data_IF_728356197952
#
_entry.id   IF_728356197952
#
_cell.length_a   1.000
_cell.length_b   1.000
_cell.length_c   1.000
_cell.angle_alpha   90.00
_cell.angle_beta   90.00
_cell.angle_gamma   90.00
#
_symmetry.space_group_name_H-M   'P 1'
#
loop_
_entity.id
_entity.type
_entity.pdbx_description
1 polymer ?
#
# COMPACT_ATOMS: atom_id res chain seq x y z
N UNK A 1 -3.23 -12.30 14.25
CA UNK A 1 -4.50 -12.95 15.16
C UNK A 1 -4.79 -11.66 16.07
N UNK A 2 -4.40 -10.66 16.59
CA UNK A 2 -4.73 -9.35 16.84
C UNK A 2 -5.77 -8.56 16.90
N UNK A 3 -5.93 -8.53 15.29
CA UNK A 3 -6.95 -7.95 13.99
C UNK A 3 -8.03 -8.91 14.15
N UNK A 4 -8.03 -10.50 13.98
CA UNK A 4 -9.17 -11.12 13.52
C UNK A 4 -10.69 -10.80 14.49
N UNK A 5 -10.99 -10.45 14.03
CA UNK A 5 -12.68 -10.26 14.03
C UNK A 5 -13.46 -10.84 13.75
N UNK A 6 -13.26 -11.49 12.60
CA UNK A 6 -14.37 -12.49 11.73
C UNK A 6 -14.65 -13.80 12.30
N UNK A 7 -15.50 -13.87 12.93
CA UNK A 7 -15.47 -15.43 13.34
C UNK A 7 -15.42 -16.13 12.16
N UNK A 8 -15.25 -16.16 11.24
CA UNK A 8 -15.45 -17.45 9.92
C UNK A 8 -13.77 -17.53 10.08
N UNK A 9 -13.08 -16.70 10.23
CA UNK A 9 -11.44 -16.72 10.14
C UNK A 9 -11.22 -17.58 11.66
N UNK A 10 -11.67 -16.98 12.83
CA UNK A 10 -11.49 -18.05 13.66
C UNK A 10 -11.70 -19.72 13.70
N UNK A 11 -12.65 -19.56 13.64
CA UNK A 11 -13.67 -21.26 12.85
C UNK A 11 -13.12 -21.93 11.60
N UNK A 12 -12.51 -21.53 10.64
CA UNK A 12 -11.45 -22.35 9.93
C UNK A 12 -10.08 -22.23 10.74
N UNK A 13 -9.75 -21.22 11.26
CA UNK A 13 -8.40 -21.41 12.27
C UNK A 13 -8.56 -22.74 12.94
N UNK A 14 -9.37 -22.87 13.82
CA UNK A 14 -9.53 -24.45 14.75
C UNK A 14 -9.97 -25.39 13.62
N UNK A 15 -10.13 -25.50 12.65
CA UNK A 15 -10.67 -26.22 11.51
C UNK A 15 -9.60 -27.32 10.87
N UNK A 16 -8.69 -25.99 10.45
CA UNK A 16 -7.70 -26.07 9.27
C UNK A 16 -6.36 -26.04 9.51
N UNK A 17 -5.85 -25.54 11.39
CA UNK A 17 -4.51 -25.30 11.59
C UNK A 17 -4.02 -26.25 12.44
N UNK A 18 -2.76 -27.04 12.33
CA UNK A 18 -2.18 -27.85 13.18
C UNK A 18 -1.73 -27.05 14.27
N UNK A 19 -1.42 -25.76 14.12
CA UNK A 19 -0.52 -25.24 15.74
C UNK A 19 -1.62 -24.94 16.57
N UNK A 20 -1.27 -25.52 17.78
CA UNK A 20 -2.37 -25.58 19.07
C UNK A 20 -2.79 -24.47 19.67
N UNK A 21 -1.25 -23.68 19.42
CA UNK A 21 -1.25 -22.17 20.53
C UNK A 21 -2.33 -21.49 19.49
N UNK A 22 -2.30 -21.42 17.96
CA UNK A 22 -3.37 -20.83 17.10
C UNK A 22 -4.98 -21.23 17.23
N UNK A 23 -4.92 -22.35 17.53
CA UNK A 23 -6.41 -23.32 18.14
C UNK A 23 -6.87 -22.71 19.47
N UNK A 24 -5.63 -22.94 20.26
CA UNK A 24 -6.16 -22.39 21.68
C UNK A 24 -6.57 -20.76 21.55
N UNK A 25 -6.03 -20.10 21.22
CA UNK A 25 -5.90 -18.14 20.54
C UNK A 25 -7.37 -18.09 20.55
N UNK A 26 -7.98 -19.10 19.20
CA UNK A 26 -8.81 -18.95 17.99
C UNK A 26 -10.41 -19.35 18.97
N UNK A 27 -9.88 -20.11 19.86
CA UNK A 27 -11.02 -21.12 20.82
C UNK A 27 -11.52 -20.01 21.98
N UNK A 28 -10.38 -19.35 22.57
CA UNK A 28 -10.78 -18.31 24.11
C UNK A 28 -11.45 -16.95 23.12
N UNK A 29 -11.09 -16.63 22.10
CA UNK A 29 -11.78 -15.28 21.76
C UNK A 29 -13.21 -15.30 20.85
N UNK A 30 -13.23 -16.91 20.54
CA UNK A 30 -14.49 -17.37 19.76
C UNK A 30 -15.69 -17.39 20.40
N UNK A 31 -16.72 -16.82 20.68
CA UNK A 31 -17.96 -16.64 21.11
C UNK A 31 -19.31 -16.91 20.60
N UNK A 32 -20.12 -17.58 21.28
CA UNK A 32 -21.20 -18.09 20.59
C UNK A 32 -22.67 -17.45 21.04
N UNK A 33 -23.14 -17.09 20.70
CA UNK A 33 -24.59 -16.62 20.91
C UNK A 33 -25.61 -17.24 20.12
N UNK A 34 -26.34 -18.08 20.85
CA UNK A 34 -27.60 -18.52 20.48
C UNK A 34 -28.65 -17.62 19.58
N UNK A 35 -29.40 -17.72 18.79
CA UNK A 35 -30.58 -17.31 18.65
C UNK A 35 -31.96 -17.21 19.49
N UNK A 36 -32.03 -16.28 19.72
CA UNK A 36 -33.48 -15.78 20.58
C UNK A 36 -34.78 -16.36 19.65
N UNK A 37 -35.61 -16.57 19.93
CA UNK A 37 -37.16 -17.07 19.51
C UNK A 37 -37.34 -15.72 18.62
N UNK A 38 -37.38 -14.90 18.84
CA UNK A 38 -37.67 -13.68 18.23
C UNK A 38 -36.44 -13.32 17.07
N UNK A 39 -35.61 -13.84 17.20
CA UNK A 39 -34.15 -13.61 16.01
C UNK A 39 -34.77 -15.11 15.08
N UNK A 40 -34.84 -15.98 15.70
CA UNK A 40 -35.46 -17.02 14.64
C UNK A 40 -36.48 -16.86 14.03
N UNK A 41 -37.33 -16.39 14.48
CA UNK A 41 -38.51 -16.24 13.82
C UNK A 41 -38.17 -15.21 12.76
N UNK A 42 -37.93 -13.94 12.80
CA UNK A 42 -37.26 -13.06 12.14
C UNK A 42 -36.45 -13.50 10.84
N UNK A 43 -35.66 -14.51 11.30
CA UNK A 43 -34.84 -15.33 9.68
C UNK A 43 -35.82 -15.96 9.50
N UNK A 44 -35.79 -16.71 9.99
CA UNK A 44 -37.46 -17.91 9.14
C UNK A 44 -38.12 -17.33 8.08
N UNK A 45 -38.53 -15.98 8.53
CA UNK A 45 -39.48 -15.13 8.03
C UNK A 45 -38.73 -14.41 6.65
N UNK A 46 -37.05 -13.87 6.82
CA UNK A 46 -36.72 -13.65 5.77
C UNK A 46 -36.53 -14.63 4.41
N UNK A 47 -36.18 -15.81 5.53
CA UNK A 47 -36.17 -16.88 4.21
C UNK A 47 -37.44 -16.82 3.47
N UNK A 48 -38.57 -17.49 4.03
CA UNK A 48 -39.93 -17.74 3.60
C UNK A 48 -40.19 -16.95 2.92
N UNK A 49 -40.05 -15.80 2.95
CA UNK A 49 -40.44 -14.47 1.75
C UNK A 49 -39.88 -14.74 0.45
N UNK A 50 -38.65 -15.63 0.16
CA UNK A 50 -37.55 -15.37 -0.97
C UNK A 50 -38.78 -16.57 -2.05
N UNK A 51 -39.78 -17.45 -1.43
CA UNK A 51 -40.95 -18.28 -2.27
C UNK A 51 -42.10 -17.45 -2.64
N UNK A 52 -43.10 -16.27 -1.83
CA UNK A 52 -43.34 -15.45 -2.67
C UNK A 52 -43.09 -14.56 -3.87
N UNK A 53 -43.46 -15.26 -4.61
CA UNK A 53 -43.54 -14.63 -6.41
C UNK A 53 -44.42 -13.37 -5.93
N UNK A 54 -43.54 -12.06 -6.93
CA UNK A 54 -44.01 -11.31 -7.08
C UNK A 54 -44.06 -10.04 -6.17
N UNK A 55 -43.56 -10.03 -5.20
CA UNK A 55 -43.33 -8.87 -4.28
C UNK A 55 -41.70 -8.76 -4.43
N UNK A 56 -41.08 -7.66 -4.40
CA UNK A 56 -39.79 -7.31 -4.52
C UNK A 56 -38.85 -7.41 -3.32
N UNK A 57 -37.91 -8.70 -3.56
CA UNK A 57 -38.04 -9.53 -2.25
C UNK A 57 -36.51 -9.08 -1.66
N UNK A 58 -36.19 -9.74 -0.76
CA UNK A 58 -35.22 -9.23 -0.26
C UNK A 58 -33.95 -9.46 -0.90
N UNK A 59 -32.30 -8.99 -1.08
CA UNK A 59 -31.23 -9.15 -1.50
C UNK A 59 -31.23 -10.46 -1.83
N UNK A 60 -30.57 -11.43 -2.29
CA UNK A 60 -29.80 -12.85 -2.16
C UNK A 60 -29.04 -12.85 -0.99
N UNK A 61 -28.35 -11.37 -1.01
CA UNK A 61 -27.01 -11.55 -0.07
C UNK A 61 -28.05 -11.67 1.73
N UNK A 62 -28.94 -10.68 1.75
CA UNK A 62 -29.83 -11.42 3.20
C UNK A 62 -30.53 -12.36 3.38
N UNK A 63 -30.43 -13.10 2.29
CA UNK A 63 -31.11 -14.45 1.94
C UNK A 63 -30.13 -15.26 2.57
N UNK A 64 -29.38 -15.24 2.20
CA UNK A 64 -28.06 -15.96 2.12
C UNK A 64 -27.56 -15.95 4.06
N UNK A 65 -27.17 -15.11 4.18
CA UNK A 65 -26.69 -14.64 5.40
C UNK A 65 -28.30 -15.28 6.57
N UNK A 66 -29.59 -14.88 6.37
CA UNK A 66 -30.58 -15.02 7.36
C UNK A 66 -30.87 -17.03 7.47
N UNK A 67 -30.09 -17.62 6.10
CA UNK A 67 -30.15 -19.24 5.66
C UNK A 67 -28.85 -19.85 7.00
N UNK A 68 -27.84 -18.82 6.42
CA UNK A 68 -26.75 -19.38 7.67
C UNK A 68 -26.58 -19.02 8.59
N UNK A 69 -27.72 -18.09 9.79
CA UNK A 69 -27.90 -17.75 10.64
C UNK A 69 -28.82 -18.88 11.87
N UNK A 70 -29.82 -19.00 10.79
CA UNK A 70 -30.71 -20.37 11.27
C UNK A 70 -29.83 -21.68 10.76
N UNK A 71 -29.19 -22.34 10.33
CA UNK A 71 -28.33 -23.21 9.70
C UNK A 71 -27.09 -23.33 11.41
N UNK A 72 -26.59 -21.98 11.53
CA UNK A 72 -25.81 -22.43 12.52
C UNK A 72 -26.04 -21.99 13.90
N UNK A 73 -27.38 -21.84 14.21
CA UNK A 73 -28.57 -21.85 15.70
C UNK A 73 -27.84 -20.66 16.33
N UNK A 74 -27.18 -19.40 15.45
CA UNK A 74 -26.77 -18.53 16.44
C UNK A 74 -25.39 -17.63 15.53
N UNK A 75 -25.36 -16.88 16.40
CA UNK A 75 -24.02 -15.96 16.14
C UNK A 75 -22.72 -15.86 16.58
N UNK A 76 -21.40 -16.16 16.11
CA UNK A 76 -20.21 -16.14 16.34
C UNK A 76 -20.12 -14.88 16.28
N UNK A 77 -19.23 -14.10 17.61
CA UNK A 77 -19.20 -13.02 17.52
C UNK A 77 -17.42 -13.54 18.67
N UNK A 78 -16.76 -11.92 17.99
CA UNK A 78 -14.83 -12.11 18.48
C UNK A 78 -15.29 -11.49 20.08
N UNK A 79 -14.78 -11.36 20.97
CA UNK A 79 -14.50 -10.94 22.15
C UNK A 79 -13.25 -10.83 22.09
N UNK A 80 -12.60 -9.36 21.87
CA UNK A 80 -11.24 -9.29 22.49
C UNK A 80 -10.90 -7.90 22.66
N UNK A 81 -11.02 -7.94 24.14
CA UNK A 81 -10.89 -6.38 25.03
C UNK A 81 -8.98 -5.68 24.44
N UNK A 82 -8.21 -6.41 24.02
CA UNK A 82 -7.30 -6.33 23.78
C UNK A 82 -6.84 -5.77 22.07
N UNK A 83 -8.29 -6.08 21.60
CA UNK A 83 -7.78 -5.87 20.38
C UNK A 83 -7.91 -3.92 19.39
N UNK A 84 -6.80 -4.22 18.62
CA UNK A 84 -6.11 -2.81 17.77
C UNK A 84 -7.17 -2.73 16.64
N UNK A 85 -8.51 -2.20 17.18
CA UNK A 85 -9.14 -1.76 15.75
C UNK A 85 -8.91 -0.53 15.28
N UNK A 86 -8.24 0.62 15.94
CA UNK A 86 -7.78 1.91 15.19
C UNK A 86 -6.13 1.76 14.40
N UNK A 87 -5.84 0.15 13.78
CA UNK A 87 -4.50 0.52 13.34
C UNK A 87 -4.29 -0.46 11.78
N UNK A 88 -4.46 0.22 10.63
CA UNK A 88 -3.94 -0.90 9.74
C UNK A 88 -2.71 -1.53 9.88
N UNK A 89 -2.92 -2.58 9.73
CA UNK A 89 -1.84 -3.65 9.58
C UNK A 89 -1.25 -4.45 8.02
N UNK A 90 -0.40 -3.93 7.38
CA UNK A 90 0.05 -4.67 5.93
C UNK A 90 1.32 -5.85 6.41
N UNK A 91 1.43 -6.89 5.62
CA UNK A 91 2.26 -8.04 5.55
C UNK A 91 3.67 -7.88 4.42
N UNK A 92 4.84 -7.10 4.84
CA UNK A 92 5.56 -7.30 3.57
C UNK A 92 6.07 -8.90 3.08
N UNK A 93 6.38 -8.60 2.03
CA UNK A 93 6.22 -10.04 1.31
C UNK A 93 7.46 -9.64 0.65
N UNK A 94 8.46 -10.46 0.76
CA UNK A 94 9.94 -10.74 -0.19
C UNK A 94 9.71 -11.45 -0.90
N UNK A 95 10.60 -11.07 -2.55
CA UNK A 95 11.08 -12.45 -3.44
C UNK A 95 10.92 -13.99 -2.93
N UNK A 96 11.91 -13.55 -1.92
CA UNK A 96 12.52 -15.17 -1.16
C UNK A 96 11.38 -16.09 -0.72
N UNK A 97 10.09 -15.26 -0.07
CA UNK A 97 8.86 -15.75 0.74
C UNK A 97 8.08 -16.17 -0.83
N UNK A 98 8.31 -14.98 -1.72
CA UNK A 98 7.16 -15.81 -2.61
C UNK A 98 7.85 -16.95 -3.39
N UNK A 99 9.17 -17.16 -3.64
CA UNK A 99 9.71 -18.34 -4.44
C UNK A 99 9.28 -19.24 -3.39
N UNK A 100 9.66 -19.39 -2.13
CA UNK A 100 9.17 -20.26 -1.25
C UNK A 100 7.64 -21.10 -1.36
N UNK A 101 6.45 -19.96 -1.54
CA UNK A 101 5.24 -20.01 -1.74
C UNK A 101 5.35 -20.57 -3.18
N UNK A 102 5.58 -20.53 -4.13
CA UNK A 102 5.41 -21.19 -5.41
C UNK A 102 5.73 -22.33 -5.08
N UNK A 103 7.09 -23.47 -4.83
CA UNK A 103 7.54 -24.08 -4.74
C UNK A 103 7.44 -25.15 -3.37
N UNK A 104 6.08 -24.93 -2.82
CA UNK A 104 5.95 -25.77 -1.59
C UNK A 104 7.27 -25.71 -0.86
N UNK A 105 7.95 -24.67 -0.32
CA UNK A 105 8.89 -24.61 0.25
C UNK A 105 8.46 -24.66 1.85
N UNK A 106 9.52 -24.86 2.93
CA UNK A 106 10.41 -24.30 4.21
C UNK A 106 10.36 -22.67 3.99
N UNK A 107 9.31 -21.97 4.95
CA UNK A 107 10.44 -20.81 5.24
C UNK A 107 10.56 -20.51 6.37
N UNK A 108 11.67 -19.64 6.51
CA UNK A 108 12.48 -19.22 8.01
C UNK A 108 12.21 -17.80 8.30
N UNK A 109 11.49 -17.32 9.87
CA UNK A 109 11.09 -16.43 10.27
C UNK A 109 12.40 -16.08 10.70
N UNK A 110 12.89 -15.24 10.13
CA UNK A 110 14.32 -14.78 10.88
C UNK A 110 14.59 -13.54 11.47
N UNK A 111 15.36 -12.95 12.42
CA UNK A 111 15.25 -11.47 12.94
C UNK A 111 16.28 -11.10 13.29
N UNK A 112 17.30 -9.97 13.20
CA UNK A 112 18.45 -10.02 14.26
C UNK A 112 18.50 -11.01 15.56
N UNK A 113 19.87 -11.37 15.96
CA UNK A 113 19.68 -11.79 17.11
C UNK A 113 20.52 -11.41 18.57
N UNK A 114 19.20 -10.14 18.37
CA UNK A 114 19.77 -9.01 19.51
C UNK A 114 19.87 -9.57 21.14
N UNK A 115 19.25 -10.82 20.80
CA UNK A 115 19.71 -11.30 22.71
C UNK A 115 20.48 -12.16 23.12
N UNK A 116 21.48 -12.41 21.66
CA UNK A 116 22.73 -12.59 21.95
C UNK A 116 24.11 -12.09 21.36
N UNK A 117 23.56 -10.28 20.94
CA UNK A 117 24.49 -9.44 20.88
C UNK A 117 25.60 -8.83 21.70
N UNK A 118 26.87 -8.68 22.01
CA UNK A 118 27.69 -7.96 22.61
C UNK A 118 27.17 -6.93 23.06
N UNK A 119 28.16 -6.01 24.09
CA UNK A 119 27.12 -4.79 23.75
C UNK A 119 27.72 -3.76 23.14
N UNK A 120 28.63 -3.66 22.23
CA UNK A 120 29.33 -3.46 20.90
C UNK A 120 28.47 -3.38 19.61
N UNK A 121 28.15 -4.89 19.39
CA UNK A 121 26.75 -5.21 18.46
C UNK A 121 25.72 -4.53 18.80
N UNK A 122 25.36 -4.53 19.98
CA UNK A 122 23.57 -3.72 19.94
C UNK A 122 23.84 -1.93 19.85
N UNK A 123 25.09 -1.81 20.02
CA UNK A 123 24.94 -0.43 19.55
C UNK A 123 25.75 -0.02 18.34
N UNK A 124 25.81 -1.13 17.41
CA UNK A 124 25.90 -0.85 15.62
C UNK A 124 24.20 -1.08 15.57
N UNK A 125 23.40 -2.42 16.36
CA UNK A 125 21.86 -2.31 15.58
C UNK A 125 21.48 -1.50 15.94
N UNK A 126 21.59 -1.13 17.43
CA UNK A 126 20.69 0.63 17.67
C UNK A 126 21.20 1.88 16.50
N UNK A 127 22.19 1.61 16.15
CA UNK A 127 22.08 3.07 15.12
C UNK A 127 22.05 2.64 13.39
N UNK A 128 22.15 1.62 13.02
CA UNK A 128 21.98 1.17 11.61
C UNK A 128 20.88 0.91 11.18
N UNK A 129 20.42 -0.29 12.29
CA UNK A 129 19.28 -1.42 12.52
C UNK A 129 17.72 -0.84 10.98
N UNK A 130 17.72 0.56 11.57
CA UNK A 130 16.95 1.49 11.38
C UNK A 130 16.56 1.86 10.10
N UNK A 131 18.05 2.14 9.39
CA UNK A 131 18.52 2.11 7.85
C UNK A 131 18.81 1.26 6.96
N UNK A 132 19.07 -0.25 7.54
CA UNK A 132 18.91 -1.41 7.09
C UNK A 132 17.96 -1.90 6.23
N UNK A 133 16.74 -1.98 7.44
CA UNK A 133 14.97 -2.63 7.35
C UNK A 133 15.13 -3.69 7.02
N UNK A 134 16.11 -4.48 6.25
CA UNK A 134 15.99 -5.73 5.74
C UNK A 134 16.99 -6.62 6.39
N UNK A 135 16.41 -8.13 6.93
CA UNK A 135 17.06 -9.03 7.57
C UNK A 135 18.04 -9.81 6.89
N UNK A 136 17.86 -9.77 5.60
CA UNK A 136 18.80 -10.45 4.45
C UNK A 136 19.91 -9.90 4.25
N UNK A 137 19.93 -8.17 4.21
CA UNK A 137 20.95 -7.10 4.09
C UNK A 137 21.66 -7.15 4.80
N UNK A 138 20.69 -6.91 6.36
CA UNK A 138 21.74 -7.34 7.46
C UNK A 138 22.57 -8.79 7.77
N UNK A 139 22.34 -9.77 7.61
CA UNK A 139 23.12 -10.68 7.37
C UNK A 139 24.15 -10.70 6.69
N UNK A 140 23.74 -9.83 5.08
CA UNK A 140 25.18 -9.98 4.47
C UNK A 140 26.13 -9.11 4.85
N UNK A 141 26.07 -7.75 5.82
CA UNK A 141 26.78 -6.96 6.32
C UNK A 141 27.35 -7.68 7.60
N UNK A 142 27.22 -8.99 7.71
CA UNK A 142 28.03 -10.06 8.84
C UNK A 142 27.70 -9.80 10.08
N UNK A 143 26.51 -9.43 10.34
CA UNK A 143 26.38 -9.14 11.50
C UNK A 143 24.93 -10.64 12.00
N UNK A 144 25.07 -11.21 13.45
CA UNK A 144 24.51 -11.94 13.45
C UNK A 144 22.93 -12.04 13.78
N UNK A 145 22.04 -13.02 13.17
CA UNK A 145 20.50 -13.15 12.34
C UNK A 145 20.14 -14.68 13.35
N UNK A 146 19.36 -14.59 14.13
CA UNK A 146 18.37 -16.41 14.60
C UNK A 146 16.95 -16.41 13.65
N UNK A 147 17.28 -17.46 13.15
CA UNK A 147 16.05 -18.47 12.93
C UNK A 147 15.05 -18.82 14.30
N UNK A 148 13.86 -17.77 14.34
CA UNK A 148 12.85 -18.09 15.09
C UNK A 148 11.90 -18.97 14.77
N UNK A 149 11.26 -19.02 14.08
CA UNK A 149 10.74 -20.54 13.88
C UNK A 149 10.79 -21.02 12.05
N UNK A 150 10.80 -22.04 11.43
CA UNK A 150 10.74 -22.10 10.26
C UNK A 150 9.22 -22.48 10.07
N UNK A 151 8.27 -21.88 8.88
CA UNK A 151 6.82 -22.47 8.48
C UNK A 151 6.96 -22.99 7.06
N UNK A 152 5.72 -23.57 6.71
CA UNK A 152 4.94 -23.52 5.54
C UNK A 152 5.03 -22.44 4.93
N UNK A 153 5.81 -21.78 4.13
CA UNK A 153 5.41 -20.17 2.69
C UNK A 153 4.03 -20.95 2.58
N UNK A 154 3.19 -21.87 1.92
CA UNK A 154 2.26 -21.94 1.39
C UNK A 154 1.28 -21.81 2.63
N UNK A 155 1.30 -22.43 3.46
CA UNK A 155 0.68 -22.10 4.52
C UNK A 155 0.08 -20.87 5.65
N UNK A 156 1.17 -20.10 5.65
CA UNK A 156 0.94 -18.81 5.62
C UNK A 156 0.48 -17.90 4.70
N UNK A 157 0.73 -18.40 3.32
CA UNK A 157 0.20 -17.49 2.63
C UNK A 157 -1.16 -17.30 2.08
N UNK A 158 -1.45 -18.81 2.54
CA UNK A 158 -3.30 -18.84 2.37
C UNK A 158 -3.77 -18.57 3.79
N UNK A 159 -3.21 -18.50 4.45
CA UNK A 159 -3.99 -18.26 5.99
C UNK A 159 -4.34 -16.10 5.72
N UNK A 160 -2.88 -15.75 4.88
CA UNK A 160 -2.77 -14.20 4.76
C UNK A 160 -4.21 -13.60 3.76
N UNK A 161 -4.46 -14.64 2.67
CA UNK A 161 -5.23 -14.47 1.96
C UNK A 161 -6.85 -14.63 2.23
N UNK A 162 -7.06 -15.61 2.73
CA UNK A 162 -8.10 -15.74 3.94
C UNK A 162 -8.79 -14.99 5.06
N UNK A 163 -7.84 -14.29 5.52
CA UNK A 163 -7.73 -12.94 6.33
C UNK A 163 -7.95 -11.66 5.70
N UNK A 164 -7.24 -11.48 4.54
CA UNK A 164 -7.28 -10.36 3.33
C UNK A 164 -8.67 -10.40 2.84
N UNK A 165 -9.41 -11.57 2.56
CA UNK A 165 -10.71 -11.83 1.80
C UNK A 165 -12.03 -11.39 3.13
N UNK A 166 -11.59 -12.29 3.96
CA UNK A 166 -13.07 -11.87 5.24
C UNK A 166 -13.03 -10.57 5.92
N UNK A 167 -11.83 -9.74 6.40
CA UNK A 167 -11.55 -8.57 7.31
C UNK A 167 -11.27 -7.77 6.17
N UNK A 168 -10.82 -7.50 4.90
CA UNK A 168 -9.94 -6.57 4.35
C UNK A 168 -8.78 -6.09 5.07
N UNK A 169 -8.22 -7.36 5.92
CA UNK A 169 -6.69 -6.98 5.97
C UNK A 169 -6.20 -8.37 6.71
N UNK A 170 -4.73 -8.69 6.13
CA UNK A 170 -4.00 -7.24 6.36
C UNK A 170 -3.65 -7.08 4.30
N UNK A 171 -3.33 -5.59 4.14
CA UNK A 171 -2.76 -5.43 3.26
C UNK A 171 -1.52 -6.08 2.95
N UNK A 172 -1.05 -6.30 1.33
CA UNK A 172 0.00 -7.01 1.15
C UNK A 172 1.17 -6.07 0.32
N UNK A 173 2.78 -6.46 0.73
CA UNK A 173 3.52 -5.18 0.30
C UNK A 173 4.23 -5.90 0.00
N UNK A 174 4.81 -5.60 -1.77
CA UNK A 174 5.76 -6.99 -2.77
C UNK A 174 7.17 -5.67 -2.12
N UNK A 175 7.72 -5.85 -0.80
CA UNK A 175 9.06 -4.76 -1.15
C UNK A 175 9.89 -4.85 -1.75
N UNK A 176 10.39 -6.07 -2.53
CA UNK A 176 11.72 -6.15 -3.58
C UNK A 176 11.16 -5.67 -4.75
N UNK A 177 9.74 -5.56 -5.30
CA UNK A 177 9.10 -4.96 -6.01
C UNK A 177 9.15 -3.23 -6.18
N UNK A 178 9.11 -3.17 -5.27
CA UNK A 178 8.84 -1.41 -4.56
C UNK A 178 10.46 -0.39 -4.79
N UNK A 179 11.43 -1.89 -4.01
CA UNK A 179 12.60 -1.20 -4.07
C UNK A 179 13.29 -1.63 -5.39
N UNK A 180 12.83 -2.65 -6.63
CA UNK A 180 13.39 -2.15 -7.66
C UNK A 180 13.10 -0.93 -8.65
N UNK A 181 11.75 -0.57 -7.87
CA UNK A 181 10.99 0.98 -9.13
C UNK A 181 11.12 2.12 -8.60
N UNK A 182 11.52 2.27 -6.77
CA UNK A 182 11.95 3.57 -6.02
C UNK A 182 12.96 4.53 -6.81
N UNK A 183 12.35 5.70 -6.91
CA UNK A 183 13.50 6.79 -7.07
C UNK A 183 14.30 7.19 -6.00
N UNK A 184 14.13 6.46 -4.99
CA UNK A 184 14.62 6.49 -3.59
C UNK A 184 16.33 5.63 -3.81
N UNK A 185 16.65 4.90 -4.41
CA UNK A 185 17.93 4.46 -4.82
C UNK A 185 18.60 5.00 -5.77
N UNK A 186 18.73 6.09 -6.06
CA UNK A 186 19.60 7.25 -6.65
C UNK A 186 20.36 7.74 -5.89
N UNK A 187 19.81 8.06 -4.67
CA UNK A 187 20.16 8.85 -3.38
C UNK A 187 20.56 7.76 -2.39
N UNK A 188 21.08 6.54 -2.36
CA UNK A 188 21.17 5.65 -1.33
C UNK A 188 20.32 5.03 -0.63
N UNK A 189 18.82 5.55 -0.81
CA UNK A 189 17.93 5.17 0.41
C UNK A 189 17.11 4.52 0.09
N UNK A 190 16.27 2.96 0.73
CA UNK A 190 15.56 2.04 0.57
C UNK A 190 13.80 2.41 1.15
N UNK A 191 13.24 1.67 0.12
CA UNK A 191 11.62 1.34 1.08
C UNK A 191 11.70 0.36 2.12
N UNK A 192 11.26 0.81 3.29
CA UNK A 192 11.26 -0.07 4.72
C UNK A 192 9.78 -0.57 4.86
N UNK A 193 8.81 0.54 4.46
CA UNK A 193 7.72 0.25 4.71
C UNK A 193 6.86 1.17 3.74
N UNK A 194 5.01 0.72 4.06
CA UNK A 194 4.44 1.08 3.42
C UNK A 194 3.35 2.51 4.41
N UNK A 195 2.34 3.53 3.89
CA UNK A 195 1.23 3.83 5.30
C UNK A 195 0.44 2.83 4.98
N UNK A 196 -0.34 3.41 6.13
CA UNK A 196 -1.77 2.46 6.31
C UNK A 196 -2.46 2.32 5.14
N UNK A 197 -2.81 2.93 4.12
CA UNK A 197 -3.26 2.34 2.93
C UNK A 197 -2.41 1.73 1.98
N UNK A 198 -1.34 1.36 1.51
CA UNK A 198 -0.31 1.27 1.01
C UNK A 198 0.28 1.99 -0.55
N UNK A 199 -0.34 2.94 -0.33
CA UNK A 199 0.01 3.73 -1.86
C UNK A 199 1.40 4.45 -1.77
N UNK A 200 2.18 4.18 -0.55
CA UNK A 200 3.54 5.24 -0.34
C UNK A 200 4.56 4.26 0.14
N UNK A 201 5.28 3.82 -0.74
CA UNK A 201 6.71 3.03 -0.61
C UNK A 201 7.34 4.20 0.20
N UNK A 202 7.64 3.93 1.47
CA UNK A 202 8.33 4.76 1.98
C UNK A 202 10.01 4.45 2.67
N UNK A 203 10.72 5.41 2.07
CA UNK A 203 12.54 5.50 3.21
C UNK A 203 11.90 6.02 4.72
N UNK A 204 12.35 5.70 5.63
CA UNK A 204 12.97 6.00 7.29
C UNK A 204 12.33 7.15 7.33
N UNK A 205 11.03 7.32 8.23
CA UNK A 205 10.82 8.99 8.50
C UNK A 205 10.22 9.54 7.76
N UNK A 206 10.49 9.32 6.08
CA UNK A 206 9.72 9.62 4.70
C UNK A 206 7.82 10.26 5.26
N UNK A 207 7.93 11.46 4.45
CA UNK A 207 6.76 11.87 5.05
C UNK A 207 6.08 12.42 3.41
N UNK A 208 4.86 12.18 3.04
CA UNK A 208 4.22 12.19 2.44
C UNK A 208 2.94 13.12 2.20
N UNK A 209 2.33 14.71 1.65
CA UNK A 209 1.37 15.35 1.74
C UNK A 209 0.33 14.35 0.19
N UNK A 210 -0.55 14.50 0.30
CA UNK A 210 -1.82 13.82 -0.55
C UNK A 210 -2.57 15.25 -0.95
N UNK A 211 -2.74 14.87 -2.54
CA UNK A 211 -3.87 15.44 -3.60
C UNK A 211 -4.44 14.83 -4.46
N UNK A 212 -5.58 15.17 -4.95
CA UNK A 212 -6.77 14.26 -5.78
C UNK A 212 -7.18 15.31 -6.55
N UNK A 213 -7.34 14.73 -8.13
CA UNK A 213 -7.40 15.58 -9.27
C UNK A 213 -8.73 14.75 -9.33
N UNK A 214 -9.61 16.00 -9.37
CA UNK A 214 -10.87 15.30 -9.67
C UNK A 214 -11.12 14.95 -11.34
N UNK A 215 -11.28 13.89 -11.67
CA UNK A 215 -11.51 13.43 -13.23
C UNK A 215 -12.56 13.27 -14.05
N UNK A 216 -13.16 13.83 -12.76
CA UNK A 216 -14.67 13.78 -13.84
C UNK A 216 -14.78 15.69 -14.23
N UNK A 217 -13.98 16.34 -13.71
CA UNK A 217 -14.56 17.58 -14.18
C UNK A 217 -13.53 18.02 -15.94
N UNK A 218 -12.75 16.54 -15.94
CA UNK A 218 -12.12 16.73 -17.70
C UNK A 218 -12.66 16.01 -18.84
N UNK A 219 -14.07 15.12 -18.42
CA UNK A 219 -14.71 14.92 -19.37
C UNK A 219 -15.17 15.92 -20.09
N UNK A 220 -15.22 16.25 -21.73
CA UNK A 220 -16.31 16.47 -22.14
C UNK A 220 -17.65 16.14 -22.95
N UNK A 221 -18.42 15.65 -22.37
CA UNK A 221 -19.73 15.37 -22.16
C UNK A 221 -19.74 14.84 -23.94
N UNK A 222 -20.23 16.56 -24.82
CA UNK A 222 -20.36 16.21 -25.84
C UNK A 222 -20.11 15.22 -26.54
N UNK A 223 -18.76 15.18 -26.82
CA UNK A 223 -17.36 14.36 -27.83
C UNK A 223 -17.14 13.04 -26.70
N UNK A 224 -17.39 13.18 -26.11
CA UNK A 224 -17.22 11.97 -25.27
C UNK A 224 -15.74 11.77 -24.75
N UNK A 225 -14.78 12.83 -24.84
CA UNK A 225 -13.29 12.55 -24.65
C UNK A 225 -12.94 13.43 -23.66
N UNK A 226 -11.42 13.44 -23.43
CA UNK A 226 -11.33 14.30 -22.17
C UNK A 226 -10.64 15.56 -22.54
N UNK A 227 -10.67 16.26 -22.29
CA UNK A 227 -9.72 17.64 -22.31
C UNK A 227 -8.35 17.78 -21.39
N UNK A 228 -7.71 17.33 -22.12
CA UNK A 228 -5.66 16.85 -21.67
C UNK A 228 -5.54 18.15 -21.29
N UNK A 229 -5.71 18.93 -21.96
CA UNK A 229 -4.82 20.12 -22.03
C UNK A 229 -4.58 20.69 -20.70
N UNK A 230 -6.58 20.67 -19.64
CA UNK A 230 -6.81 21.38 -18.74
C UNK A 230 -6.29 20.28 -17.84
N UNK A 231 -6.25 18.81 -18.30
CA UNK A 231 -5.57 17.85 -16.77
C UNK A 231 -4.41 18.31 -16.82
N UNK A 232 -3.28 18.77 -17.71
CA UNK A 232 -1.82 18.81 -17.27
C UNK A 232 -1.98 20.39 -16.77
N UNK A 233 -2.55 21.69 -17.24
CA UNK A 233 -2.73 22.41 -16.50
C UNK A 233 -3.15 22.24 -14.95
N UNK A 234 -3.79 21.66 -14.39
CA UNK A 234 -4.17 21.53 -13.29
C UNK A 234 -3.30 20.50 -12.20
N UNK A 235 -2.55 19.22 -12.99
CA UNK A 235 -1.51 18.65 -12.54
C UNK A 235 -0.61 19.48 -12.23
N UNK A 236 0.05 20.72 -12.92
CA UNK A 236 1.27 21.05 -13.00
C UNK A 236 0.93 22.26 -11.42
N UNK A 237 -0.93 22.51 -11.74
CA UNK A 237 -0.52 23.40 -10.35
C UNK A 237 -1.18 22.68 -9.07
N UNK A 238 -1.41 21.62 -9.21
CA UNK A 238 -1.25 20.33 -7.86
C UNK A 238 -0.13 20.22 -7.21
N UNK A 239 1.15 19.94 -8.85
CA UNK A 239 2.47 19.75 -7.77
C UNK A 239 2.95 20.86 -7.52
N UNK A 240 2.86 22.16 -7.67
CA UNK A 240 3.46 23.45 -7.47
C UNK A 240 2.74 23.46 -5.92
N UNK A 241 1.30 23.32 -5.31
CA UNK A 241 0.63 23.46 -4.35
C UNK A 241 1.31 22.95 -3.52
N UNK A 242 1.13 20.94 -3.72
CA UNK A 242 1.81 20.28 -2.59
C UNK A 242 3.22 20.31 -2.45
N UNK A 243 4.19 21.00 -3.44
CA UNK A 243 5.67 21.37 -3.15
C UNK A 243 5.76 22.82 -2.00
N UNK A 244 4.59 23.43 -2.16
CA UNK A 244 4.61 24.42 -0.84
C UNK A 244 3.87 23.85 0.33
N UNK A 245 3.15 23.32 0.14
CA UNK A 245 2.81 22.55 1.72
C UNK A 245 4.07 21.79 2.32
N UNK A 246 5.18 21.20 1.52
CA UNK A 246 6.25 20.82 1.96
C UNK A 246 6.82 22.03 2.87
N UNK A 247 7.05 23.35 2.56
CA UNK A 247 7.58 24.30 3.11
C UNK A 247 6.73 24.95 4.23
N UNK A 248 5.28 24.83 4.27
CA UNK A 248 4.75 25.36 5.43
C UNK A 248 4.07 24.34 6.36
N UNK A 249 4.27 23.22 6.33
CA UNK A 249 4.29 22.19 7.58
C UNK A 249 5.06 22.49 8.52
N UNK A 250 4.59 22.38 9.58
CA UNK A 250 5.17 22.54 10.65
C UNK A 250 5.39 20.79 11.59
N UNK A 251 6.78 20.64 11.02
CA UNK A 251 6.78 19.13 11.10
C UNK A 251 7.83 19.14 12.80
N UNK A 252 6.81 17.99 13.35
CA UNK A 252 6.90 17.88 15.31
C UNK A 252 8.42 17.25 15.54
N UNK A 253 8.87 16.31 14.14
CA UNK A 253 10.13 15.38 14.73
C UNK A 253 10.94 16.22 13.47
N UNK A 254 12.66 16.25 13.71
CA UNK A 254 13.53 16.80 13.48
C UNK A 254 14.47 15.62 12.32
N UNK A 255 13.88 14.23 12.50
CA UNK A 255 14.09 13.33 11.68
C UNK A 255 12.70 13.09 10.22
N UNK A 256 11.72 13.60 10.58
CA UNK A 256 11.18 13.74 9.55
C UNK A 256 10.92 14.89 8.77
N UNK A 257 11.24 16.51 9.26
CA UNK A 257 11.91 17.32 8.79
C UNK A 257 12.55 17.22 8.08
N UNK A 258 13.53 16.82 8.06
CA UNK A 258 14.93 16.22 7.03
C UNK A 258 14.99 15.74 6.21
N UNK A 259 14.01 14.23 6.45
CA UNK A 259 13.84 13.78 5.78
C UNK A 259 12.57 14.19 4.12
N UNK A 260 11.90 15.16 4.66
CA UNK A 260 10.38 15.74 4.30
C UNK A 260 11.38 16.57 3.14
N UNK A 261 12.59 17.73 3.74
CA UNK A 261 12.81 18.56 3.24
C UNK A 261 14.30 18.18 1.96
N UNK A 262 14.56 16.91 2.64
CA UNK A 262 15.58 16.34 1.24
C UNK A 262 15.05 15.65 0.46
N UNK A 263 14.13 15.03 0.62
CA UNK A 263 13.61 14.37 -0.70
C UNK A 263 12.52 15.01 -1.23
N UNK A 264 11.83 15.93 -0.08
CA UNK A 264 10.64 16.98 -1.12
C UNK A 264 9.42 16.05 -1.48
N UNK A 265 9.34 14.60 -0.90
CA UNK A 265 7.95 13.94 -1.71
C UNK A 265 6.88 14.61 -1.74
N UNK A 266 5.55 14.12 -2.71
CA UNK A 266 4.42 14.81 -2.76
C UNK A 266 3.60 13.34 -3.33
N UNK A 267 2.48 13.12 -3.27
CA UNK A 267 1.63 12.73 -3.61
C UNK A 267 0.56 12.76 -4.39
N UNK A 268 0.29 13.14 -5.85
CA UNK A 268 -0.46 13.89 -6.72
C UNK A 268 -1.30 12.79 -7.05
N UNK A 269 -2.81 12.43 -6.65
CA UNK A 269 -3.43 11.41 -6.82
C UNK A 269 -4.78 11.47 -7.50
N UNK A 270 -5.60 10.62 -7.93
CA UNK A 270 -7.09 11.13 -8.94
C UNK A 270 -7.90 10.70 -7.67
N UNK A 271 -9.58 11.58 -8.22
CA UNK A 271 -10.79 10.30 -7.58
C UNK A 271 -11.80 11.00 -9.12
N UNK A 272 -12.64 10.20 -9.27
CA UNK A 272 -13.96 10.30 -10.26
C UNK A 272 -13.14 9.36 -11.57
N UNK A 273 -12.32 8.43 -11.62
CA UNK A 273 -12.26 8.19 -12.79
C UNK A 273 -13.13 7.29 -13.11
N UNK A 274 -14.19 6.63 -12.36
CA UNK A 274 -15.45 5.56 -12.61
C UNK A 274 -16.75 6.88 -13.47
N UNK A 275 -16.81 7.88 -13.16
CA UNK A 275 -17.50 9.21 -13.35
C UNK A 275 -17.09 9.86 -14.91
N UNK A 276 -15.49 9.86 -14.82
CA UNK A 276 -15.40 10.30 -16.19
C UNK A 276 -15.37 9.01 -17.34
N UNK A 277 -14.91 8.08 -17.04
CA UNK A 277 -15.55 6.50 -17.75
C UNK A 277 -16.55 6.44 -17.98
N UNK A 278 -17.85 6.56 -17.04
CA UNK A 278 -19.11 6.75 -17.70
C UNK A 278 -19.51 8.14 -18.73
N UNK A 279 -19.02 9.25 -18.60
CA UNK A 279 -18.77 10.60 -19.79
C UNK A 279 -18.23 10.36 -20.94
N UNK A 280 -17.55 9.54 -21.05
CA UNK A 280 -16.39 8.65 -22.15
C UNK A 280 -17.17 7.73 -22.62
N UNK A 281 -18.23 7.11 -21.98
CA UNK A 281 -19.27 6.31 -22.58
C UNK A 281 -18.30 4.89 -22.76
N UNK A 282 -17.24 4.31 -21.82
CA UNK A 282 -16.78 3.75 -21.62
C UNK A 282 -16.72 2.73 -20.87
N UNK A 283 -16.47 1.22 -20.64
CA UNK A 283 -17.10 0.55 -19.79
C UNK A 283 -15.90 0.13 -19.04
N UNK A 284 -16.23 0.14 -17.18
CA UNK A 284 -14.70 0.16 -16.59
C UNK A 284 -14.40 -1.50 -16.71
N UNK A 285 -12.79 -1.08 -16.60
CA UNK A 285 -11.91 -2.87 -16.93
C UNK A 285 -12.25 -3.58 -18.21
N UNK A 286 -12.99 -2.99 -19.52
CA UNK A 286 -12.95 -3.31 -20.68
C UNK A 286 -11.91 -2.74 -21.37
N UNK A 287 -11.35 -3.26 -22.77
CA UNK A 287 -9.97 -2.70 -23.24
C UNK A 287 -10.43 -1.15 -23.25
N UNK A 288 -11.30 -1.10 -24.19
CA UNK A 288 -11.29 0.30 -24.58
C UNK A 288 -11.35 0.82 -23.26
N UNK A 289 -11.99 0.75 -22.40
CA UNK A 289 -11.84 1.77 -20.72
C UNK A 289 -9.95 1.59 -20.34
N UNK A 290 -9.57 0.49 -20.39
CA UNK A 290 -8.01 0.67 -20.16
C UNK A 290 -7.27 1.18 -20.56
N UNK A 291 -7.50 1.02 -21.97
CA UNK A 291 -6.23 2.06 -22.87
C UNK A 291 -6.86 3.89 -22.49
N UNK A 292 -7.99 4.03 -22.42
CA UNK A 292 -8.48 5.46 -21.80
C UNK A 292 -7.47 5.88 -20.73
N UNK A 293 -7.58 4.91 -19.44
CA UNK A 293 -7.10 5.15 -18.24
C UNK A 293 -5.58 5.00 -18.18
N UNK A 294 -4.58 4.20 -18.87
CA UNK A 294 -3.40 4.61 -19.48
C UNK A 294 -2.89 5.91 -20.02
N UNK A 295 -3.90 5.97 -20.76
CA UNK A 295 -3.40 7.51 -21.32
C UNK A 295 -3.97 8.33 -20.24
N UNK A 296 -4.98 8.82 -19.60
CA UNK A 296 -5.21 9.41 -18.69
C UNK A 296 -3.75 9.84 -17.73
N UNK A 297 -3.80 8.11 -17.49
CA UNK A 297 -2.64 8.46 -16.32
C UNK A 297 -1.14 8.13 -16.94
N UNK A 298 -1.03 8.55 -18.19
CA UNK A 298 0.68 8.82 -18.69
C UNK A 298 0.96 10.17 -18.80
N UNK A 299 -0.86 11.27 -19.28
CA UNK A 299 -0.81 12.36 -19.07
C UNK A 299 -0.50 12.98 -17.65
N UNK A 300 -0.60 12.38 -16.44
CA UNK A 300 -0.71 12.64 -15.59
C UNK A 300 0.94 12.68 -14.70
N UNK A 301 1.02 11.70 -15.31
CA UNK A 301 2.78 11.83 -14.86
C UNK A 301 3.70 12.26 -15.81
N UNK A 302 3.30 12.76 -17.06
CA UNK A 302 4.28 13.21 -18.19
C UNK A 302 4.34 14.82 -17.33
N UNK A 303 2.81 15.17 -17.17
CA UNK A 303 2.47 17.33 -16.63
C UNK A 303 3.70 17.13 -15.60
N UNK A 304 3.38 15.98 -14.69
CA UNK A 304 3.91 16.07 -13.27
C UNK A 304 5.29 16.24 -12.98
N UNK A 305 5.82 15.18 -13.75
CA UNK A 305 7.22 15.43 -13.47
C UNK A 305 8.13 16.49 -14.65
N UNK A 306 7.25 16.99 -15.59
CA UNK A 306 7.37 18.49 -16.47
C UNK A 306 7.66 19.41 -15.01
N UNK A 307 5.94 19.65 -14.50
CA UNK A 307 6.34 20.28 -13.64
C UNK A 307 7.28 20.76 -12.49
N UNK A 308 7.49 18.91 -11.95
CA UNK A 308 8.30 19.14 -10.68
C UNK A 308 10.27 19.91 -11.44
N UNK A 309 10.28 19.65 -12.56
CA UNK A 309 11.47 19.64 -13.79
C UNK A 309 11.16 21.73 -13.61
N UNK A 310 10.15 21.84 -14.01
CA UNK A 310 10.10 23.81 -14.13
C UNK A 310 10.29 24.17 -12.43
N UNK A 311 10.07 23.33 -12.16
CA UNK A 311 10.04 23.93 -10.12
C UNK A 311 11.88 23.79 -9.57
N UNK A 312 12.44 22.58 -10.35
CA UNK A 312 13.87 22.55 -10.49
C UNK A 312 14.15 24.26 -10.93
N UNK A 313 14.04 24.22 -11.54
CA UNK A 313 14.58 25.93 -12.62
C UNK A 313 14.52 26.75 -11.75
N UNK A 314 13.59 27.05 -11.02
CA UNK A 314 13.10 27.75 -10.45
C UNK A 314 13.39 27.93 -9.05
N UNK A 315 13.38 26.51 -8.03
CA UNK A 315 13.80 27.14 -6.82
C UNK A 315 14.75 25.80 -6.28
N UNK A 316 15.46 25.49 -7.47
CA UNK A 316 16.51 24.11 -7.29
C UNK A 316 15.63 23.06 -7.20
N UNK A 317 16.66 21.93 -7.47
CA UNK A 317 16.44 20.17 -7.27
C UNK A 317 16.24 20.05 -5.40
N UNK A 318 15.54 18.87 -5.66
CA UNK A 318 15.13 18.39 -4.17
C UNK A 318 16.38 17.84 -3.52
N UNK A 319 17.15 18.79 -1.82
CA UNK A 319 18.58 18.28 -1.75
C UNK A 319 19.44 16.70 -1.83
N UNK A 320 18.71 15.94 -1.40
CA UNK A 320 19.25 14.65 -1.68
C UNK A 320 19.65 13.99 -3.08
N UNK A 321 19.63 14.94 -4.29
CA UNK A 321 19.65 14.80 -6.09
C UNK A 321 21.23 15.79 -5.58
N UNK A 322 21.17 16.84 -4.63
CA UNK A 322 22.77 17.28 -5.04
C UNK A 322 23.75 17.05 -4.11
N UNK A 323 24.53 16.65 -5.22
CA UNK A 323 26.33 16.41 -4.09
C UNK A 323 27.26 17.81 -3.83
N UNK A 324 27.60 17.44 -2.94
CA UNK A 324 28.89 18.18 -2.46
C UNK A 324 29.83 18.91 -3.73
N UNK A 325 29.82 18.19 -4.78
CA UNK A 325 30.66 18.69 -6.30
C UNK A 325 29.31 18.32 -7.42
N UNK A 326 29.56 19.91 -8.43
CA UNK A 326 28.85 19.42 -9.52
C UNK A 326 28.97 17.99 -10.33
N UNK A 327 30.03 17.34 -10.10
CA UNK A 327 29.94 15.98 -10.80
C UNK A 327 29.38 14.79 -10.28
N UNK A 328 29.56 15.13 -8.86
CA UNK A 328 28.74 14.50 -7.60
C UNK A 328 26.70 14.41 -7.97
N UNK A 329 26.79 16.01 -8.23
CA UNK A 329 25.31 16.25 -8.52
C UNK A 329 25.10 15.35 -10.28
N UNK A 330 25.67 15.29 -11.03
CA UNK A 330 25.30 14.95 -11.97
C UNK A 330 25.63 13.32 -11.93
N UNK A 331 26.24 13.13 -11.26
CA UNK A 331 26.02 11.40 -10.97
C UNK A 331 24.80 11.16 -10.18
N UNK A 332 24.40 11.50 -9.32
CA UNK A 332 22.86 11.47 -8.38
C UNK A 332 22.06 11.99 -9.90
N UNK A 333 22.18 12.86 -10.32
CA UNK A 333 20.98 12.51 -11.64
C UNK A 333 20.68 11.87 -12.44
N UNK A 334 22.15 11.18 -13.03
CA UNK A 334 22.15 10.07 -13.68
C UNK A 334 21.71 8.87 -12.83
N UNK A 335 21.99 8.52 -12.04
CA UNK A 335 21.52 7.34 -11.12
C UNK A 335 20.08 7.70 -10.46
N UNK A 336 19.20 8.80 -10.88
CA UNK A 336 17.70 9.09 -10.58
C UNK A 336 16.96 8.80 -12.11
N UNK A 337 17.29 9.11 -13.05
CA UNK A 337 16.91 8.96 -14.73
C UNK A 337 16.83 7.76 -15.21
N UNK A 338 18.07 6.66 -14.39
CA UNK A 338 17.82 5.06 -14.54
C UNK A 338 17.73 4.30 -13.73
N UNK A 339 16.73 4.84 -12.46
CA UNK A 339 15.83 4.15 -11.63
C UNK A 339 14.60 3.09 -12.29
N UNK A 340 13.81 1.90 -11.74
CA UNK A 340 13.07 1.32 -12.31
C UNK A 340 11.90 2.16 -13.16
N UNK A 341 11.30 2.95 -11.92
CA UNK A 341 10.39 4.21 -12.47
C UNK A 341 11.02 4.72 -13.84
N UNK A 342 11.70 5.81 -13.72
CA UNK A 342 12.31 6.57 -14.23
C UNK A 342 12.83 6.19 -16.05
N UNK A 343 13.41 4.72 -15.69
CA UNK A 343 13.45 4.22 -17.10
C UNK A 343 11.92 4.15 -18.47
N UNK A 344 11.12 4.52 -17.37
CA UNK A 344 9.71 4.23 -18.17
C UNK A 344 9.29 5.37 -18.83
N UNK A 345 9.84 6.55 -18.58
CA UNK A 345 9.65 8.02 -18.53
C UNK A 345 10.13 8.47 -20.26
N UNK A 346 9.65 8.99 -20.76
CA UNK A 346 10.13 9.87 -22.01
C UNK A 346 11.12 10.43 -22.02
N UNK A 347 12.02 10.10 -23.13
CA UNK A 347 13.43 10.66 -23.25
C UNK A 347 13.47 12.33 -22.59
N UNK A 348 12.44 12.80 -23.37
CA UNK A 348 12.64 14.70 -22.68
C UNK A 348 12.31 15.04 -21.59
N UNK A 349 11.65 13.67 -20.76
CA UNK A 349 11.45 14.48 -19.15
C UNK A 349 13.06 13.56 -18.77
N UNK A 350 13.43 12.69 -18.80
CA UNK A 350 14.83 12.42 -18.12
C UNK A 350 16.02 13.17 -18.83
N UNK A 351 15.87 13.73 -20.17
CA UNK A 351 17.01 15.01 -20.22
C UNK A 351 16.71 16.38 -19.31
N UNK A 352 15.57 16.56 -19.27
CA UNK A 352 15.13 18.02 -18.81
C UNK A 352 15.75 17.18 -16.72
N UNK A 353 15.51 15.85 -16.81
CA UNK A 353 16.32 15.62 -14.85
C UNK A 353 17.86 15.89 -15.27
N UNK A 354 18.52 15.70 -16.10
CA UNK A 354 19.69 15.41 -16.06
C UNK A 354 20.28 16.86 -16.38
N UNK A 355 19.79 17.76 -17.24
CA UNK A 355 20.14 19.08 -17.45
C UNK A 355 19.43 19.77 -16.40
N UNK A 356 18.44 20.08 -16.05
CA UNK A 356 17.79 21.06 -14.64
C UNK A 356 18.01 20.89 -13.34
N UNK A 357 17.79 19.02 -13.42
CA UNK A 357 17.21 18.73 -11.89
C UNK A 357 15.78 18.76 -11.81
N UNK A 358 15.41 18.35 -10.83
CA UNK A 358 14.00 18.06 -10.51
C UNK A 358 13.93 18.45 -8.63
N UNK A 359 12.62 18.40 -8.82
CA UNK A 359 12.22 19.63 -7.31
C UNK A 359 11.84 18.29 -6.44
N UNK A 360 10.91 17.40 -6.86
CA UNK A 360 10.70 16.50 -5.77
C UNK A 360 10.90 15.15 -6.45
N UNK A 361 11.31 14.06 -5.38
CA UNK A 361 11.75 12.71 -5.52
C UNK A 361 10.53 12.06 -6.11
N UNK A 362 9.11 11.87 -5.72
CA UNK A 362 8.13 11.30 -5.83
C UNK A 362 7.14 12.55 -6.55
N UNK A 363 6.07 12.00 -7.07
CA UNK A 363 5.03 13.09 -7.64
C UNK A 363 3.58 12.06 -7.27
N UNK A 364 3.32 11.16 -7.62
CA UNK A 364 1.94 10.65 -7.84
C UNK A 364 1.73 9.40 -6.74
N UNK A 365 0.81 9.08 -6.71
CA UNK A 365 0.07 8.27 -5.67
C UNK A 365 -1.17 7.92 -6.59
N UNK A 366 -1.87 6.85 -6.11
CA UNK A 366 -3.13 6.74 -6.26
C UNK A 366 -3.88 6.21 -4.40
N UNK A 367 -4.50 6.91 -3.88
CA UNK A 367 -4.53 6.53 -2.44
C UNK A 367 -6.41 6.76 -2.22
N UNK A 368 -7.07 5.97 -1.63
CA UNK A 368 -6.21 4.69 -0.84
C UNK A 368 -5.99 3.53 -2.06
#
# INVERSE_FOLDING_TARGET
ISKMQNPRILRYLIENTTDESIIRLAKEKLKFKPLSAQEEAMYQGIVNFKNIQGLGGFNDAIIREAEAKLRDGGTYTVHNPDFLTGANISVTLTNEFMHAVENDLDFELRFPDVANYSPEEMAIYNEEWHKVGDVREWEKLGHGVRVYRTIKARELWNLINICATYAAEPGIFFIDNANEMTNAKAYGQQVVATNPCGEQPLAPYSVCNLAAVNLAQFAIKDSKTVDYEALRQTVKVGVRMQDNVIDATPYFLEENKTQALGERRVGLGVMGLADLLIYCEKEYGSEEGNELVDEIFKTIAIAAYEASIELGQERGSFPFLQGETAAETARLREAFVNTGFMKKMPQHVRDGVREYGIRNSHLLTVAP
#
